data_IF_673169486520
#
_entry.id   IF_673169486520
#
_cell.length_a   1.000
_cell.length_b   1.000
_cell.length_c   1.000
_cell.angle_alpha   90.00
_cell.angle_beta   90.00
_cell.angle_gamma   90.00
#
_symmetry.space_group_name_H-M   'P 1'
#
loop_
_entity.id
_entity.type
_entity.pdbx_description
1 polymer ?
#
# COMPACT_ATOMS: atom_id res chain seq x y z
N UNK A 1 -12.08 31.86 5.66
CA UNK A 1 -10.61 31.45 5.24
C UNK A 1 -11.31 30.00 4.38
N UNK A 2 -11.17 29.86 3.35
CA UNK A 2 -11.24 28.63 2.42
C UNK A 2 -10.46 27.77 3.02
N UNK A 3 -10.41 26.77 3.84
CA UNK A 3 -9.57 25.86 4.12
C UNK A 3 -9.08 25.16 2.60
N UNK A 4 -7.90 25.43 1.37
CA UNK A 4 -8.24 24.30 0.72
C UNK A 4 -7.44 23.19 1.05
N UNK A 5 -8.38 22.00 1.09
CA UNK A 5 -8.48 20.90 1.15
C UNK A 5 -7.37 20.45 0.08
N UNK A 6 -5.95 19.73 0.61
CA UNK A 6 -4.53 19.36 -0.21
C UNK A 6 -5.38 17.56 -0.67
N UNK A 7 -5.11 17.44 -1.99
CA UNK A 7 -5.40 15.92 -2.57
C UNK A 7 -4.09 15.44 -1.00
N UNK A 8 -4.52 13.91 -1.02
CA UNK A 8 -3.67 12.81 -0.13
C UNK A 8 -2.20 13.00 -0.71
N UNK A 9 -1.14 12.48 0.12
CA UNK A 9 -0.30 12.44 -0.52
C UNK A 9 -0.64 10.73 -1.05
N UNK A 10 0.66 10.36 -2.35
CA UNK A 10 0.62 9.65 -3.04
C UNK A 10 2.25 9.56 -2.89
N UNK A 11 2.17 8.19 -2.87
CA UNK A 11 4.00 7.94 -2.68
C UNK A 11 4.13 6.50 -3.58
N UNK A 12 5.21 6.50 -4.36
CA UNK A 12 5.19 5.21 -5.40
C UNK A 12 6.14 4.28 -4.63
N UNK A 13 6.27 3.27 -4.23
CA UNK A 13 7.68 2.24 -3.77
C UNK A 13 7.50 1.04 -5.13
N UNK A 14 9.11 2.11 -5.86
CA UNK A 14 9.30 0.98 -6.79
C UNK A 14 10.75 0.16 -6.59
N UNK A 15 11.01 -0.71 -6.91
CA UNK A 15 12.56 -1.83 -7.46
C UNK A 15 12.26 -3.42 -7.79
N UNK A 16 13.20 -3.44 -7.79
CA UNK A 16 13.38 -4.84 -8.63
C UNK A 16 12.39 -5.77 -7.70
N UNK A 17 12.58 -6.72 -8.34
CA UNK A 17 11.87 -8.43 -7.22
C UNK A 17 12.78 -8.64 -6.91
N UNK A 18 11.86 -8.89 -5.72
CA UNK A 18 12.62 -9.73 -3.94
C UNK A 18 13.44 -8.30 -3.45
N UNK A 19 13.30 -7.35 -3.69
CA UNK A 19 14.26 -5.91 -2.52
C UNK A 19 13.13 -5.85 -1.62
N UNK A 20 11.83 -6.43 -1.28
CA UNK A 20 11.46 -6.22 0.28
C UNK A 20 10.61 -4.88 -0.03
N UNK A 21 9.69 -4.71 -1.14
CA UNK A 21 9.07 -3.71 -1.31
C UNK A 21 7.45 -4.21 -0.26
N UNK A 22 7.10 -4.61 -0.54
CA UNK A 22 5.95 -5.09 0.75
C UNK A 22 6.14 -5.18 2.04
N UNK A 23 7.50 -5.83 2.58
CA UNK A 23 8.12 -5.28 3.94
C UNK A 23 8.20 -4.03 4.03
N UNK A 24 8.58 -3.25 3.80
CA UNK A 24 8.62 -1.51 3.82
C UNK A 24 7.53 -1.03 3.83
N UNK A 25 6.73 -1.44 2.75
CA UNK A 25 5.51 -1.32 3.04
C UNK A 25 4.57 -1.76 4.17
N UNK A 26 4.69 -2.60 4.74
CA UNK A 26 4.20 -2.88 6.39
C UNK A 26 4.67 -2.51 6.79
N UNK A 27 6.20 -2.19 7.22
CA UNK A 27 6.36 -1.47 8.34
C UNK A 27 5.83 -0.16 8.27
N UNK A 28 5.74 0.74 7.31
CA UNK A 28 5.52 2.03 6.96
C UNK A 28 4.15 1.90 7.47
N UNK A 29 3.33 1.54 7.35
CA UNK A 29 1.92 1.26 7.29
C UNK A 29 1.90 0.78 9.39
N UNK A 30 2.23 0.03 9.43
CA UNK A 30 2.19 -0.49 10.82
C UNK A 30 3.06 1.24 11.79
N UNK A 31 3.86 1.73 11.32
CA UNK A 31 4.61 2.72 11.63
C UNK A 31 3.58 4.39 11.53
N UNK A 32 2.63 4.41 10.94
CA UNK A 32 2.18 5.42 10.91
C UNK A 32 0.51 5.30 10.95
N UNK A 33 0.11 4.33 10.82
CA UNK A 33 -2.03 4.31 11.05
C UNK A 33 -2.39 4.87 12.40
N UNK A 34 -1.87 5.08 13.03
CA UNK A 34 -2.50 5.57 14.09
C UNK A 34 -1.90 6.88 14.42
N UNK A 35 -1.35 7.73 13.36
CA UNK A 35 -1.22 9.18 13.00
C UNK A 35 -2.12 9.62 11.59
N UNK A 36 -1.92 9.08 10.77
CA UNK A 36 -2.27 9.16 9.12
C UNK A 36 -3.66 8.42 9.26
N UNK A 37 -4.27 9.27 8.08
CA UNK A 37 -5.25 8.19 7.41
C UNK A 37 -4.47 7.97 5.88
N UNK A 38 -4.45 6.34 6.23
CA UNK A 38 -3.41 5.50 5.17
C UNK A 38 -4.41 4.43 4.08
N UNK A 39 -4.03 4.24 2.77
CA UNK A 39 -4.36 3.23 2.31
C UNK A 39 -3.52 2.86 1.11
N UNK A 40 -3.40 1.51 0.81
CA UNK A 40 -2.06 1.06 -0.20
C UNK A 40 -2.82 0.70 -0.80
N UNK A 41 -2.14 0.82 -2.55
CA UNK A 41 -2.64 -0.08 -3.51
C UNK A 41 -1.51 -0.85 -3.90
N UNK A 42 -1.70 -1.93 -3.61
CA UNK A 42 -0.51 -2.89 -4.57
C UNK A 42 -0.38 -3.55 -5.91
N UNK A 43 -0.06 -3.40 -6.60
CA UNK A 43 0.63 -3.46 -7.87
C UNK A 43 1.50 -5.12 -8.34
N UNK A 44 0.74 -6.13 -8.89
CA UNK A 44 1.21 -7.41 -8.89
C UNK A 44 0.90 -7.82 -10.34
N UNK A 45 1.52 -8.61 -11.35
CA UNK A 45 1.23 -9.25 -12.57
C UNK A 45 -0.15 -9.85 -12.23
N UNK A 46 0.18 -11.13 -12.28
CA UNK A 46 -0.94 -11.97 -12.10
C UNK A 46 -1.39 -12.60 -10.81
N UNK A 47 -1.12 -11.79 -9.68
CA UNK A 47 -1.44 -12.92 -8.29
C UNK A 47 -1.90 -11.03 -7.34
N UNK A 48 -2.95 -11.56 -6.15
CA UNK A 48 -3.04 -10.54 -5.52
C UNK A 48 -2.21 -10.76 -3.88
N UNK A 49 -1.00 -11.62 -4.23
CA UNK A 49 -0.38 -11.99 -2.75
C UNK A 49 0.47 -10.75 -2.14
N UNK A 50 0.45 -9.74 -2.32
CA UNK A 50 1.02 -8.98 -1.69
C UNK A 50 -0.64 -8.12 -1.20
N UNK A 51 -1.48 -7.85 -1.79
CA UNK A 51 -2.63 -7.34 -0.24
C UNK A 51 -2.60 -8.55 0.18
N UNK A 52 -2.49 -10.13 -0.31
CA UNK A 52 -3.20 -10.83 0.83
C UNK A 52 -1.70 -10.74 2.50
N UNK A 53 -0.62 -10.34 1.47
CA UNK A 53 0.41 -10.31 2.85
C UNK A 53 0.35 -9.69 3.74
N UNK A 54 -0.13 -8.49 3.31
CA UNK A 54 -0.01 -7.55 3.62
C UNK A 54 -1.26 -6.82 5.04
N UNK A 55 -2.41 -8.00 5.10
CA UNK A 55 -3.78 -8.05 5.28
C UNK A 55 -3.41 -9.19 6.48
N UNK A 56 -2.55 -10.27 5.77
CA UNK A 56 -2.55 -11.29 6.71
C UNK A 56 -1.47 -10.69 8.48
N UNK A 57 -0.24 -9.86 7.59
CA UNK A 57 0.59 -9.27 8.41
C UNK A 57 -0.07 -8.56 9.29
N UNK A 58 -1.50 -7.90 9.44
CA UNK A 58 -2.14 -6.66 9.94
C UNK A 58 -1.26 -5.43 9.50
N UNK A 59 -1.01 -4.71 8.24
CA UNK A 59 -0.56 -3.58 7.80
C UNK A 59 -1.43 -2.49 8.17
N UNK A 60 -3.09 -2.73 7.88
CA UNK A 60 -4.08 -2.05 8.02
C UNK A 60 -4.96 -2.76 7.73
N UNK A 61 -6.51 -2.63 8.48
CA UNK A 61 -7.73 -3.18 7.94
C UNK A 61 -7.92 -3.01 6.30
N UNK A 62 -8.52 -4.57 6.15
CA UNK A 62 -8.38 -4.96 4.66
C UNK A 62 -9.19 -4.32 3.63
N UNK A 63 -9.93 -3.67 3.81
CA UNK A 63 -10.67 -2.15 3.06
C UNK A 63 -9.93 -0.96 2.94
N UNK A 64 -8.98 -1.22 3.34
CA UNK A 64 -7.89 0.08 2.85
C UNK A 64 -6.79 -0.57 2.07
N UNK A 65 -6.70 -1.90 1.42
CA UNK A 65 -5.80 -2.86 1.24
C UNK A 65 -6.00 -3.02 -0.40
N UNK A 66 -5.85 -2.80 -1.24
CA UNK A 66 -6.69 -2.79 -3.04
C UNK A 66 -5.53 -3.66 -3.67
N UNK A 67 -5.38 -4.99 -3.87
CA UNK A 67 -4.47 -5.25 -4.74
C UNK A 67 -5.27 -4.69 -6.45
N UNK A 68 -4.19 -4.44 -6.97
CA UNK A 68 -4.58 -4.04 -8.56
C UNK A 68 -3.47 -5.20 -9.60
N UNK A 69 -4.44 -5.76 -10.65
CA UNK A 69 -3.58 -6.29 -11.39
C UNK A 69 -3.51 -5.84 -12.81
N UNK A 70 -1.95 -5.51 -12.97
CA UNK A 70 -1.52 -4.63 -14.28
C UNK A 70 -1.68 -5.47 -15.56
N UNK A 71 -2.01 -7.15 -15.27
CA UNK A 71 -1.61 -8.10 -16.87
C UNK A 71 -0.10 -7.63 -17.06
N UNK A 72 0.19 -8.73 -18.25
CA UNK A 72 1.35 -9.08 -18.44
C UNK A 72 1.40 -8.12 -19.70
N UNK A 73 2.31 -7.42 -19.84
CA UNK A 73 2.40 -6.39 -20.94
C UNK A 73 2.97 -7.72 -22.23
#
# INVERSE_FOLDING_TARGET
MRIKTKPPLRVGIGGPVGTGKTTLVEMLCKALRDRYDLLVITNDIYTKEDQRLLTVAGALPPERILGVETGGC
#
